data_IF_114439384523
#
_entry.id   IF_114439384523
#
_cell.length_a   1.000
_cell.length_b   1.000
_cell.length_c   1.000
_cell.angle_alpha   90.00
_cell.angle_beta   90.00
_cell.angle_gamma   90.00
#
_symmetry.space_group_name_H-M   'P 1'
#
loop_
_entity.id
_entity.type
_entity.pdbx_description
1 polymer ?
#
# COMPACT_ATOMS: atom_id res chain seq x y z
N UNK A 1 -18.81 -12.63 -10.06
CA UNK A 1 -20.19 -11.18 -10.33
C UNK A 1 -19.28 -10.52 -10.43
N UNK A 2 -18.80 -10.02 -11.13
CA UNK A 2 -17.36 -8.89 -11.22
C UNK A 2 -17.99 -7.72 -11.91
N UNK A 3 -18.72 -6.78 -11.03
CA UNK A 3 -19.06 -5.45 -11.63
C UNK A 3 -17.96 -4.47 -10.67
N UNK A 4 -17.16 -4.06 -11.75
CA UNK A 4 -16.11 -3.45 -12.18
C UNK A 4 -17.22 -1.85 -12.21
N UNK A 5 -17.30 -1.59 -11.24
CA UNK A 5 -17.80 -0.31 -10.75
C UNK A 5 -16.67 0.53 -11.56
N UNK A 6 -17.34 1.41 -12.63
CA UNK A 6 -16.02 2.47 -13.03
C UNK A 6 -15.68 3.58 -12.33
N UNK A 7 -14.37 3.52 -12.29
CA UNK A 7 -13.54 4.53 -11.04
C UNK A 7 -13.37 5.42 -11.72
N UNK A 8 -14.13 6.45 -11.08
CA UNK A 8 -14.36 8.18 -11.26
C UNK A 8 -13.73 9.01 -10.27
N UNK A 9 -12.41 9.66 -10.79
CA UNK A 9 -11.94 10.32 -9.70
C UNK A 9 -12.55 11.59 -9.51
N UNK A 10 -12.66 12.34 -8.80
CA UNK A 10 -12.58 13.77 -8.95
C UNK A 10 -11.60 14.57 -9.16
N UNK A 11 -11.74 15.92 -9.37
CA UNK A 11 -10.52 16.72 -9.40
C UNK A 11 -9.97 16.81 -8.10
N UNK A 12 -10.41 16.82 -7.47
CA UNK A 12 -9.81 17.30 -5.27
C UNK A 12 -9.08 15.38 -5.35
N UNK A 13 -10.07 14.38 -5.80
CA UNK A 13 -8.46 13.41 -5.53
C UNK A 13 -7.88 13.06 -6.22
N UNK A 14 -8.02 13.40 -7.29
CA UNK A 14 -6.49 13.64 -8.76
C UNK A 14 -5.56 14.29 -8.01
N UNK A 15 -5.66 15.08 -7.42
CA UNK A 15 -4.81 16.49 -6.65
C UNK A 15 -4.11 16.05 -6.07
N UNK A 16 -4.84 14.72 -4.93
CA UNK A 16 -4.01 14.26 -3.98
C UNK A 16 -2.91 13.89 -4.12
N UNK A 17 -1.58 13.82 -3.23
CA UNK A 17 -0.60 13.15 -3.24
C UNK A 17 -0.53 11.73 -2.34
N UNK A 18 0.14 10.28 -2.84
CA UNK A 18 0.20 9.42 -2.14
C UNK A 18 1.91 8.99 -1.47
N UNK A 19 1.74 8.61 -0.46
CA UNK A 19 2.96 8.24 -0.23
C UNK A 19 3.02 6.66 -0.64
N UNK A 20 4.30 6.09 -0.96
CA UNK A 20 4.35 4.18 -0.94
C UNK A 20 5.72 3.86 -0.31
N UNK A 21 5.38 3.27 1.25
CA UNK A 21 6.54 3.42 1.91
C UNK A 21 6.39 1.59 1.51
N UNK A 22 7.72 0.95 1.01
CA UNK A 22 8.37 -0.54 0.58
C UNK A 22 9.26 -0.38 1.78
N UNK A 23 9.32 -1.81 2.59
CA UNK A 23 10.41 -2.52 3.03
C UNK A 23 11.47 -2.90 1.83
N UNK A 24 12.55 -3.04 2.72
CA UNK A 24 13.32 -3.66 2.07
C UNK A 24 14.10 -5.19 1.29
N UNK A 25 13.63 -5.66 2.81
CA UNK A 25 13.67 -7.38 2.91
C UNK A 25 12.50 -7.78 1.57
N UNK A 26 13.42 -8.67 0.28
CA UNK A 26 12.57 -9.21 -0.87
C UNK A 26 12.54 -7.82 -1.38
N UNK A 27 12.80 -6.81 -2.22
CA UNK A 27 12.48 -5.92 -2.34
C UNK A 27 12.56 -6.36 -4.10
N UNK A 28 13.22 -6.99 -4.64
CA UNK A 28 12.98 -7.45 -5.60
C UNK A 28 11.63 -8.03 -6.28
N UNK A 29 11.10 -8.41 -5.58
CA UNK A 29 9.30 -9.28 -5.48
C UNK A 29 8.67 -7.92 -5.06
N UNK A 30 9.06 -6.93 -3.91
CA UNK A 30 7.97 -5.95 -3.45
C UNK A 30 7.82 -4.60 -4.32
N UNK A 31 9.16 -4.33 -5.12
CA UNK A 31 8.95 -3.46 -6.44
C UNK A 31 7.92 -3.99 -7.54
N UNK A 32 7.77 -5.36 -7.66
CA UNK A 32 6.90 -5.55 -8.70
C UNK A 32 5.38 -5.08 -8.63
N UNK A 33 5.21 -5.06 -7.09
CA UNK A 33 4.17 -4.24 -6.70
C UNK A 33 3.92 -2.95 -6.52
N UNK A 34 5.38 -1.97 -6.76
CA UNK A 34 5.16 -0.83 -6.61
C UNK A 34 5.28 -0.35 -8.33
N UNK A 35 5.77 -0.89 -8.88
CA UNK A 35 5.72 -1.04 -9.83
C UNK A 35 4.68 -0.83 -10.86
N UNK A 36 3.64 -2.27 -10.60
CA UNK A 36 2.20 -2.19 -10.96
C UNK A 36 1.52 -1.14 -10.39
N UNK A 37 1.56 -0.60 -9.40
CA UNK A 37 1.18 0.26 -8.16
C UNK A 37 0.93 1.95 -9.41
N UNK A 38 2.41 2.64 -9.90
CA UNK A 38 2.67 3.12 -10.70
C UNK A 38 1.94 3.50 -11.61
N UNK A 39 1.93 2.29 -12.32
CA UNK A 39 1.70 2.22 -13.76
C UNK A 39 0.00 2.38 -14.07
N UNK A 40 -0.74 1.77 -13.26
CA UNK A 40 -2.22 1.88 -12.55
C UNK A 40 -2.72 3.27 -12.04
N UNK A 41 -2.05 3.63 -11.30
CA UNK A 41 -2.65 5.05 -10.48
C UNK A 41 -2.35 6.18 -11.96
N UNK A 42 -1.12 5.88 -12.71
CA UNK A 42 -0.76 6.86 -13.95
C UNK A 42 -1.56 6.45 -15.23
N UNK A 43 -2.52 5.08 -15.03
CA UNK A 43 -3.69 5.12 -16.23
C UNK A 43 -4.74 5.70 -15.37
N UNK A 44 -5.18 5.98 -14.65
CA UNK A 44 -6.60 6.83 -13.56
C UNK A 44 -6.13 8.11 -13.61
N UNK A 45 -4.82 8.83 -14.31
CA UNK A 45 -4.42 9.98 -14.58
C UNK A 45 -3.72 10.88 -13.00
N UNK A 46 -3.18 10.49 -12.18
CA UNK A 46 -2.20 10.81 -11.21
C UNK A 46 -1.05 10.97 -11.66
N UNK A 47 -0.26 11.93 -11.72
CA UNK A 47 1.41 11.93 -12.30
C UNK A 47 2.20 11.49 -11.74
N UNK A 48 3.34 10.85 -12.41
CA UNK A 48 4.60 10.37 -11.20
C UNK A 48 4.59 11.45 -10.07
N UNK A 49 4.84 12.69 -10.24
CA UNK A 49 5.73 13.04 -9.31
C UNK A 49 4.40 13.08 -7.53
N UNK A 50 2.96 13.01 -7.77
CA UNK A 50 1.96 12.75 -6.94
C UNK A 50 2.35 11.60 -6.13
N UNK A 51 3.45 10.56 -6.49
CA UNK A 51 3.55 9.44 -5.65
C UNK A 51 4.88 9.59 -4.98
N UNK A 52 4.75 9.73 -3.65
CA UNK A 52 6.73 10.12 -3.07
C UNK A 52 7.11 8.47 -2.81
N UNK A 53 8.10 7.75 -3.12
CA UNK A 53 8.48 6.26 -2.75
C UNK A 53 9.51 6.47 -1.33
N UNK A 54 9.09 5.83 -0.39
CA UNK A 54 9.59 5.57 0.42
C UNK A 54 10.33 4.15 1.14
N UNK A 55 11.72 3.85 0.84
CA UNK A 55 11.86 2.57 1.02
C UNK A 55 12.70 2.71 2.87
N UNK A 56 11.78 1.68 3.76
CA UNK A 56 11.87 1.67 4.92
C UNK A 56 13.11 0.08 4.81
N UNK A 57 13.75 0.14 6.21
CA UNK A 57 14.80 -1.00 6.93
C UNK A 57 13.90 -2.40 6.51
N UNK A 58 12.65 -2.90 6.88
CA UNK A 58 12.00 -4.18 6.95
C UNK A 58 10.42 -3.40 7.20
N UNK A 59 9.56 -4.23 6.90
CA UNK A 59 8.03 -4.05 7.38
C UNK A 59 7.55 -3.45 8.78
N UNK A 60 8.53 -3.65 9.61
CA UNK A 60 8.23 -3.22 11.10
C UNK A 60 8.15 -1.87 11.19
N UNK A 61 9.04 -0.88 10.27
CA UNK A 61 9.24 0.43 10.20
C UNK A 61 8.39 1.25 9.16
N UNK A 62 7.72 0.27 8.62
CA UNK A 62 6.66 0.90 8.11
C UNK A 62 5.58 1.61 8.88
N UNK A 63 5.15 0.92 9.89
CA UNK A 63 3.58 1.86 10.96
C UNK A 63 4.45 3.64 11.23
N UNK A 64 5.53 3.12 11.72
CA UNK A 64 5.92 4.88 12.04
C UNK A 64 6.20 5.60 10.96
N UNK A 65 6.90 5.21 9.69
CA UNK A 65 6.75 6.26 8.79
C UNK A 65 5.65 6.51 8.20
N UNK A 66 4.45 5.69 8.13
CA UNK A 66 3.32 6.08 7.95
C UNK A 66 2.72 7.37 8.60
N UNK A 67 2.81 6.81 9.87
CA UNK A 67 2.80 7.97 10.85
C UNK A 67 3.08 9.00 10.81
N UNK A 68 4.08 9.52 10.57
CA UNK A 68 4.88 10.99 10.42
C UNK A 68 4.32 11.04 9.12
N UNK A 69 3.98 10.31 8.05
CA UNK A 69 3.87 11.05 6.84
C UNK A 69 2.25 11.47 6.86
N UNK A 70 1.37 10.67 7.50
CA UNK A 70 0.10 11.10 7.68
C UNK A 70 0.14 12.28 8.46
N UNK A 71 0.41 12.42 9.39
CA UNK A 71 0.76 13.77 10.39
C UNK A 71 1.44 15.07 10.00
N UNK A 72 1.85 14.61 8.55
CA UNK A 72 2.82 15.83 7.88
C UNK A 72 1.63 17.00 6.93
N UNK A 73 0.56 16.25 6.73
CA UNK A 73 -0.71 16.33 6.08
C UNK A 73 -0.56 16.69 4.63
N UNK A 74 0.23 16.12 3.79
CA UNK A 74 0.79 16.01 2.45
C UNK A 74 0.43 15.13 1.77
N UNK A 75 -0.15 14.31 2.25
CA UNK A 75 -0.52 12.82 1.83
C UNK A 75 -2.02 12.48 1.48
N UNK A 76 -2.56 12.43 1.20
CA UNK A 76 -4.40 12.13 0.78
C UNK A 76 -4.38 10.39 1.26
N UNK A 77 -3.44 9.54 0.77
CA UNK A 77 -3.30 8.31 1.39
C UNK A 77 -2.23 8.03 1.20
N UNK A 78 -1.50 6.64 2.31
CA UNK A 78 -0.45 5.70 2.70
C UNK A 78 -0.60 4.61 1.84
N UNK A 79 0.16 4.06 1.29
CA UNK A 79 0.46 2.44 1.00
C UNK A 79 1.37 1.87 1.50
N UNK A 80 1.63 1.34 2.54
CA UNK A 80 2.75 0.32 3.12
C UNK A 80 2.77 -1.26 2.48
N UNK A 81 3.68 -1.83 1.24
CA UNK A 81 4.12 -2.61 0.72
C UNK A 81 5.46 -3.72 1.95
N UNK A 82 5.36 -4.79 1.91
CA UNK A 82 6.13 -5.39 2.34
C UNK A 82 5.64 -6.80 2.04
N UNK A 83 6.92 -8.11 2.75
CA UNK A 83 6.65 -9.07 2.24
C UNK A 83 7.63 -10.15 3.75
N UNK A 84 6.74 -10.27 4.36
CA UNK A 84 6.78 -11.05 5.35
C UNK A 84 6.53 -12.57 5.77
N UNK A 85 7.38 -13.21 5.76
CA UNK A 85 7.51 -14.53 5.44
C UNK A 85 8.33 -15.57 6.30
N UNK A 86 8.03 -16.98 6.41
CA UNK A 86 8.41 -17.40 7.43
C UNK A 86 9.80 -17.99 6.70
N UNK A 87 10.97 -17.86 7.22
CA UNK A 87 12.73 -18.25 7.05
C UNK A 87 12.49 -19.41 7.77
N UNK A 88 11.95 -19.56 8.70
CA UNK A 88 12.11 -21.81 9.17
C UNK A 88 13.00 -21.34 10.62
N UNK A 89 13.18 -20.22 11.29
CA UNK A 89 13.99 -19.91 11.99
C UNK A 89 12.87 -19.26 13.34
N UNK A 90 12.53 -18.30 13.42
CA UNK A 90 11.70 -17.47 13.69
C UNK A 90 10.33 -17.03 13.10
N UNK A 91 9.42 -16.61 14.72
CA UNK A 91 8.45 -16.54 14.20
C UNK A 91 7.65 -15.09 13.26
N UNK A 92 7.30 -15.10 12.21
CA UNK A 92 7.13 -13.81 11.37
C UNK A 92 6.17 -13.40 11.41
N UNK A 93 5.17 -14.45 12.47
CA UNK A 93 3.77 -13.97 12.45
C UNK A 93 3.76 -12.84 13.55
N UNK A 94 4.58 -12.51 14.40
CA UNK A 94 4.55 -11.52 15.62
C UNK A 94 4.99 -10.00 14.72
N UNK A 95 5.98 -10.29 14.14
CA UNK A 95 6.08 -8.73 13.24
C UNK A 95 5.19 -8.61 12.11
N UNK A 96 4.17 -9.78 11.35
CA UNK A 96 3.02 -9.89 10.48
C UNK A 96 2.06 -8.79 11.39
N UNK A 97 1.58 -9.70 12.80
CA UNK A 97 0.07 -8.90 13.31
C UNK A 97 1.00 -7.32 13.53
N UNK A 98 1.71 -7.21 14.26
CA UNK A 98 2.34 -5.86 15.06
C UNK A 98 2.30 -4.49 13.79
N UNK A 99 2.36 -4.77 12.66
CA UNK A 99 2.61 -4.30 10.99
C UNK A 99 1.53 -4.26 10.95
N UNK A 100 0.48 -4.94 10.83
CA UNK A 100 -0.87 -4.90 10.19
C UNK A 100 -1.82 -4.10 11.50
N UNK A 101 -1.79 -4.69 12.79
CA UNK A 101 -2.53 -3.56 13.25
C UNK A 101 -1.77 -1.93 13.82
N UNK A 102 -0.55 -2.06 13.44
CA UNK A 102 -0.04 -0.77 13.56
C UNK A 102 -0.66 0.28 12.50
N UNK A 103 -1.01 -0.43 10.91
CA UNK A 103 -1.34 0.03 10.12
C UNK A 103 -2.78 0.62 10.00
N UNK A 104 -3.50 -0.09 10.48
CA UNK A 104 -4.80 0.29 11.18
C UNK A 104 -4.82 1.26 12.21
N UNK A 105 -4.32 0.97 13.37
CA UNK A 105 -4.06 2.06 14.20
C UNK A 105 -3.51 3.79 13.75
N UNK A 106 -2.98 3.31 12.78
CA UNK A 106 -2.10 4.76 12.12
C UNK A 106 -3.32 5.47 11.60
N UNK A 107 -3.87 4.40 10.49
CA UNK A 107 -5.02 5.33 9.95
C UNK A 107 -6.47 5.95 10.53
N UNK A 108 -6.80 4.51 11.60
CA UNK A 108 -7.80 5.58 12.93
C UNK A 108 -7.56 6.65 13.33
N UNK A 109 -6.05 6.65 14.10
CA UNK A 109 -5.66 8.01 14.84
C UNK A 109 -5.65 9.41 13.91
N UNK A 110 -4.84 9.00 12.85
CA UNK A 110 -4.51 10.23 11.96
C UNK A 110 -5.46 10.93 10.94
N UNK A 111 -6.65 10.23 10.60
CA UNK A 111 -7.85 10.23 9.85
C UNK A 111 -7.10 10.27 7.83
N UNK A 112 -5.89 9.54 7.64
CA UNK A 112 -5.06 10.00 6.47
C UNK A 112 -5.53 7.92 6.22
N UNK A 113 -5.77 7.35 5.07
CA UNK A 113 -6.56 6.39 4.96
C UNK A 113 -4.87 5.40 4.45
N UNK A 114 -4.58 4.71 5.40
CA UNK A 114 -3.55 3.48 5.12
C UNK A 114 -3.73 2.26 4.55
N UNK A 115 -2.95 1.48 3.26
CA UNK A 115 -3.25 0.72 2.28
C UNK A 115 -2.37 -0.48 3.00
N UNK A 116 -2.77 -1.41 2.76
CA UNK A 116 -1.56 -2.83 2.92
C UNK A 116 -1.58 -3.28 1.82
N UNK A 117 -0.13 -3.72 1.29
CA UNK A 117 0.23 -4.28 -0.07
C UNK A 117 1.29 -5.15 1.54
N UNK A 118 0.95 -5.17 2.21
CA UNK A 118 2.17 -6.55 3.22
C UNK A 118 1.66 -7.30 3.31
N UNK A 119 1.96 -8.04 2.57
CA UNK A 119 1.54 -9.33 2.29
C UNK A 119 2.14 -10.70 2.80
N UNK A 120 1.62 -11.36 3.67
CA UNK A 120 2.42 -12.53 4.47
C UNK A 120 2.02 -14.06 4.04
N UNK A 121 2.25 -14.92 3.16
CA UNK A 121 1.85 -16.14 2.74
C UNK A 121 2.01 -17.35 3.40
N UNK A 122 1.63 -17.96 3.19
CA UNK A 122 1.38 -19.62 4.01
C UNK A 122 2.41 -20.18 4.21
N UNK A 123 3.17 -20.26 2.55
CA UNK A 123 5.02 -20.87 2.48
C UNK A 123 4.84 -19.96 1.32
N UNK A 124 6.64 -19.85 2.12
CA UNK A 124 7.69 -19.11 0.94
C UNK A 124 8.86 -19.68 1.60
N UNK A 125 9.79 -20.26 0.27
CA UNK A 125 10.87 -20.84 0.66
C UNK A 125 11.88 -20.24 -0.61
N UNK A 126 13.41 -19.73 -0.10
CA UNK A 126 14.22 -18.98 -1.47
C UNK A 126 14.33 -19.91 -2.33
N UNK A 127 13.51 -20.90 -3.36
CA UNK A 127 13.89 -21.47 -4.08
C UNK A 127 12.82 -20.69 -5.42
N UNK A 128 13.32 -21.30 -6.35
CA UNK A 128 12.68 -20.61 -7.77
C UNK A 128 11.35 -20.39 -8.39
N UNK A 129 10.76 -21.37 -7.94
CA UNK A 129 9.34 -21.71 -7.76
C UNK A 129 8.47 -20.71 -7.07
N UNK A 130 8.96 -20.67 -5.77
CA UNK A 130 8.25 -19.73 -5.09
C UNK A 130 8.16 -18.09 -5.53
N UNK A 131 9.69 -18.33 -5.66
CA UNK A 131 9.90 -16.74 -5.75
C UNK A 131 9.44 -16.02 -7.11
N UNK A 132 9.50 -17.25 -8.20
CA UNK A 132 8.69 -16.53 -9.42
C UNK A 132 7.60 -16.43 -9.53
N UNK A 133 6.60 -17.07 -8.33
CA UNK A 133 5.31 -17.10 -8.30
C UNK A 133 4.72 -15.56 -7.51
N UNK A 134 5.64 -15.36 -6.60
CA UNK A 134 5.51 -14.40 -5.66
C UNK A 134 6.03 -12.90 -6.52
N UNK A 135 7.14 -13.05 -7.28
CA UNK A 135 7.36 -11.86 -8.27
C UNK A 135 6.05 -11.81 -9.18
N UNK A 136 5.79 -13.13 -9.98
CA UNK A 136 4.74 -12.38 -10.85
C UNK A 136 3.40 -12.04 -9.58
N UNK A 137 2.91 -12.28 -9.01
CA UNK A 137 1.95 -12.07 -8.30
C UNK A 137 1.76 -11.03 -7.68
N UNK A 138 2.44 -10.55 -7.19
CA UNK A 138 2.96 -8.85 -6.96
C UNK A 138 2.77 -7.63 -7.31
N UNK A 139 2.98 -8.33 -8.94
CA UNK A 139 2.65 -7.28 -9.92
C UNK A 139 1.01 -7.55 -10.05
N UNK A 140 -0.08 -8.40 -9.60
CA UNK A 140 -1.34 -8.24 -9.31
C UNK A 140 -1.66 -7.74 -8.46
N UNK A 141 -1.20 -7.78 -6.76
CA UNK A 141 -1.77 -6.96 -5.82
C UNK A 141 -0.79 -5.37 -5.67
N UNK A 142 -0.26 -5.39 -6.44
CA UNK A 142 0.13 -3.81 -6.92
C UNK A 142 -0.93 -2.73 -7.66
N UNK A 143 -1.78 -3.85 -8.67
CA UNK A 143 -2.91 -3.76 -9.48
C UNK A 143 -4.25 -3.39 -8.36
N UNK A 144 -3.93 -4.46 -7.56
CA UNK A 144 -5.28 -4.47 -6.98
C UNK A 144 -5.24 -2.89 -5.90
N UNK A 145 -3.93 -2.78 -4.70
CA UNK A 145 -3.67 -2.13 -3.96
C UNK A 145 -3.92 -0.79 -4.58
N UNK A 146 -3.20 -0.40 -6.04
CA UNK A 146 -3.55 1.01 -6.64
C UNK A 146 -4.99 1.31 -6.71
N UNK A 147 -5.64 0.76 -7.57
CA UNK A 147 -7.33 0.82 -7.39
C UNK A 147 -8.26 1.07 -6.09
N UNK A 148 -7.77 -0.12 -4.87
CA UNK A 148 -8.19 0.57 -3.60
C UNK A 148 -7.85 1.65 -3.46
N UNK A 149 -6.51 2.39 -2.86
CA UNK A 149 -6.25 3.17 -2.51
C UNK A 149 -6.98 4.35 -3.42
N UNK A 150 -6.77 4.66 -5.06
CA UNK A 150 -7.66 5.54 -5.81
C UNK A 150 -9.37 5.75 -4.98
N UNK A 151 -9.44 4.30 -4.96
CA UNK A 151 -11.48 4.14 -4.89
C UNK A 151 -11.49 5.31 -3.46
N UNK A 152 -10.45 4.73 -2.71
CA UNK A 152 -10.26 5.06 -0.89
C UNK A 152 -10.33 6.67 -0.90
N UNK A 153 -9.38 7.24 -1.85
CA UNK A 153 -9.36 8.78 -1.99
C UNK A 153 -10.88 9.45 -2.61
N UNK A 154 -11.39 8.93 -3.52
CA UNK A 154 -12.58 8.86 -4.00
C UNK A 154 -13.66 9.48 -2.51
N UNK A 155 -13.46 7.89 -2.21
CA UNK A 155 -14.37 7.52 -0.90
C UNK A 155 -14.49 8.87 0.50
N UNK A 156 -13.32 9.17 0.38
CA UNK A 156 -12.60 10.09 1.34
C UNK A 156 -13.89 11.33 1.25
N UNK A 157 -13.13 12.16 0.36
CA UNK A 157 -13.74 13.25 -0.67
C UNK A 157 -15.37 12.77 -0.20
N UNK A 158 -15.61 12.41 -0.57
CA UNK A 158 -17.46 12.36 -0.70
C UNK A 158 -17.65 12.19 0.42
N UNK A 159 -16.89 11.12 1.62
CA UNK A 159 -17.17 11.41 3.25
C UNK A 159 -17.11 12.97 3.50
N UNK A 160 -15.69 13.38 3.46
CA UNK A 160 -16.04 14.87 3.46
C UNK A 160 -16.80 15.89 3.13
N UNK A 161 -17.29 15.98 1.95
CA UNK A 161 -19.04 16.37 1.41
C UNK A 161 -20.02 16.13 2.72
N UNK A 162 -20.08 15.08 2.89
CA UNK A 162 -21.11 14.73 3.62
C UNK A 162 -21.21 15.47 4.88
N UNK A 163 -20.16 15.50 6.22
CA UNK A 163 -20.10 15.55 7.00
C UNK A 163 -19.53 17.05 7.16
N UNK A 164 -19.45 18.22 6.17
CA UNK A 164 -19.39 19.42 6.35
C UNK A 164 -20.24 20.41 6.49
N UNK A 165 -21.37 19.55 7.14
CA UNK A 165 -22.36 20.37 7.52
C UNK A 165 -22.48 20.55 9.36
#
# INVERSE_FOLDING_TARGET
MNQQTSLNLSDASRNQRIAFIQGNWHLDIIDQAREAFLAEVSQHGLDADQVDIITVAGAFEIPLQAKLLAESGQYGAIVGAGFVVDGGIYRHEFVAQAVIDGLMRVQLDTRVPVLSAVLTPHHFHEHATHHDYFYKHFSEKGVEVARACLMTLENMEQARKLTAQ
#
